data_IF_456060086485
#
_entry.id   IF_456060086485
#
_cell.length_a   1.000
_cell.length_b   1.000
_cell.length_c   1.000
_cell.angle_alpha   90.00
_cell.angle_beta   90.00
_cell.angle_gamma   90.00
#
_symmetry.space_group_name_H-M   'P 1'
#
loop_
_entity.id
_entity.type
_entity.pdbx_description
1 polymer ?
#
# COMPACT_ATOMS: atom_id res chain seq x y z
N UNK A 1 14.37 34.18 19.71
CA UNK A 1 13.75 33.23 19.61
C UNK A 1 14.26 31.83 20.04
N UNK A 2 13.63 30.97 20.41
CA UNK A 2 14.00 29.69 20.77
C UNK A 2 14.29 28.98 19.50
N UNK A 3 15.64 28.14 19.37
CA UNK A 3 15.41 27.18 18.41
C UNK A 3 14.83 25.85 18.20
N UNK A 4 14.32 25.82 17.00
CA UNK A 4 13.82 24.75 16.20
C UNK A 4 14.04 23.57 17.10
N UNK A 5 13.69 22.59 18.01
CA UNK A 5 14.15 21.17 17.76
C UNK A 5 14.23 20.28 16.94
N UNK A 6 14.96 19.30 16.30
CA UNK A 6 14.92 18.74 15.53
C UNK A 6 13.84 17.70 15.34
N UNK A 7 13.39 17.83 16.40
CA UNK A 7 11.98 16.65 16.15
C UNK A 7 10.42 17.28 15.63
N UNK A 8 10.97 18.84 16.36
CA UNK A 8 9.74 19.82 15.40
C UNK A 8 9.11 19.54 13.94
N UNK A 9 10.44 20.02 12.94
CA UNK A 9 9.66 19.86 11.55
C UNK A 9 9.28 18.43 11.22
N UNK A 10 9.61 17.43 11.68
CA UNK A 10 8.41 15.82 11.86
C UNK A 10 7.22 16.02 12.16
N UNK A 11 7.00 16.47 13.46
CA UNK A 11 5.52 16.53 13.56
C UNK A 11 5.18 17.69 13.01
N UNK A 12 5.58 18.89 12.52
CA UNK A 12 4.62 19.65 11.71
C UNK A 12 4.93 19.12 10.30
N UNK A 13 5.64 18.66 9.05
CA UNK A 13 5.25 17.99 8.38
C UNK A 13 3.84 17.05 8.22
N UNK A 14 4.40 15.72 8.95
CA UNK A 14 2.72 15.15 9.00
C UNK A 14 1.43 15.48 9.51
N UNK A 15 1.49 16.68 10.06
CA UNK A 15 0.60 17.64 10.94
C UNK A 15 -0.59 18.13 9.74
N UNK A 16 1.06 18.81 8.76
CA UNK A 16 0.72 19.69 7.51
C UNK A 16 0.12 18.80 6.34
N UNK A 17 0.59 17.15 6.30
CA UNK A 17 -0.22 16.26 5.41
C UNK A 17 -1.69 16.40 5.90
N UNK A 18 -2.24 15.99 7.34
CA UNK A 18 -3.03 15.93 7.64
C UNK A 18 -4.17 17.35 7.35
N UNK A 19 -3.74 18.46 7.44
CA UNK A 19 -4.19 19.90 7.07
C UNK A 19 -4.59 19.64 5.50
N UNK A 20 -3.56 19.47 5.14
CA UNK A 20 -3.56 19.07 3.48
C UNK A 20 -4.66 18.20 2.79
N UNK A 21 -4.54 17.05 3.53
CA UNK A 21 -6.11 16.24 3.49
C UNK A 21 -7.08 16.95 3.27
N UNK A 22 -7.08 17.60 4.45
CA UNK A 22 -8.37 18.05 4.62
C UNK A 22 -8.95 19.57 3.99
N UNK A 23 -8.05 20.55 4.44
CA UNK A 23 -8.56 21.79 3.64
C UNK A 23 -7.94 21.86 2.24
N UNK A 24 -6.86 20.59 1.87
CA UNK A 24 -6.19 21.40 0.23
C UNK A 24 -5.65 22.71 -0.07
N UNK A 25 -4.62 22.88 0.94
CA UNK A 25 -3.61 24.25 0.96
C UNK A 25 -2.74 23.73 0.68
N UNK A 26 -2.16 23.22 0.11
CA UNK A 26 -0.38 22.56 -0.33
C UNK A 26 0.49 23.74 0.13
N UNK A 27 0.87 24.59 0.19
CA UNK A 27 1.93 25.42 0.04
C UNK A 27 2.09 25.55 1.42
N UNK A 28 1.55 25.45 2.52
CA UNK A 28 1.93 25.42 3.89
C UNK A 28 2.90 24.06 4.33
N UNK A 29 2.65 22.85 3.89
CA UNK A 29 3.28 21.32 4.03
C UNK A 29 4.53 21.89 3.86
N UNK A 30 5.51 22.76 2.90
CA UNK A 30 6.42 22.70 1.98
C UNK A 30 7.39 23.88 3.24
N UNK A 31 6.51 24.41 3.86
CA UNK A 31 6.96 25.96 4.43
C UNK A 31 8.36 25.29 5.86
N UNK A 32 8.53 23.99 5.98
CA UNK A 32 9.74 23.49 6.62
C UNK A 32 10.57 23.08 5.86
N UNK A 33 10.64 23.02 5.10
CA UNK A 33 11.64 22.30 3.99
C UNK A 33 12.51 23.39 3.35
N UNK A 34 13.98 22.67 3.64
CA UNK A 34 15.33 23.79 2.88
C UNK A 34 15.16 24.74 1.77
N UNK A 35 14.88 23.53 1.02
CA UNK A 35 14.81 23.62 -0.57
C UNK A 35 13.58 23.62 -0.97
N UNK A 36 12.98 24.42 -1.94
CA UNK A 36 11.64 24.30 -1.81
C UNK A 36 11.35 23.85 -3.25
N UNK A 37 12.31 23.95 -4.20
CA UNK A 37 12.77 23.67 -5.70
C UNK A 37 13.35 22.36 -6.08
N UNK A 38 13.54 21.31 -4.77
CA UNK A 38 14.56 20.34 -4.97
C UNK A 38 13.53 18.73 -5.62
N UNK A 39 13.96 18.31 -5.78
CA UNK A 39 13.25 17.23 -6.97
C UNK A 39 12.34 16.29 -6.16
N UNK A 40 12.09 16.16 -5.01
CA UNK A 40 11.25 14.87 -3.86
C UNK A 40 10.60 16.48 -3.98
N UNK A 41 10.73 17.37 -3.93
CA UNK A 41 9.60 18.16 -3.35
C UNK A 41 8.58 18.39 -4.20
N UNK A 42 9.32 18.72 -5.48
CA UNK A 42 8.14 18.58 -6.58
C UNK A 42 7.36 17.33 -6.92
N UNK A 43 8.08 16.22 -6.81
CA UNK A 43 7.59 15.19 -6.52
C UNK A 43 6.08 15.09 -5.77
N UNK A 44 6.46 15.46 -4.28
CA UNK A 44 5.36 14.90 -3.24
C UNK A 44 4.41 16.50 -3.75
N UNK A 45 4.70 17.50 -4.30
CA UNK A 45 3.75 18.29 -4.66
C UNK A 45 2.69 17.84 -6.00
N UNK A 46 3.56 17.11 -6.77
CA UNK A 46 2.11 16.55 -7.96
C UNK A 46 1.53 15.14 -7.62
N UNK A 47 2.27 14.54 -6.47
CA UNK A 47 1.52 13.80 -5.79
C UNK A 47 0.41 14.11 -4.86
N UNK A 48 0.42 15.16 -4.27
CA UNK A 48 -0.70 15.76 -3.62
C UNK A 48 -1.84 16.19 -4.44
N UNK A 49 -1.43 17.16 -5.97
CA UNK A 49 -2.47 16.95 -6.72
C UNK A 49 -3.13 16.39 -7.10
N UNK A 50 -2.51 15.17 -7.85
CA UNK A 50 -3.13 14.12 -8.20
C UNK A 50 -4.32 13.48 -7.49
N UNK A 51 -3.58 13.24 -6.09
CA UNK A 51 -4.51 13.29 -5.00
C UNK A 51 -6.13 14.14 -4.93
N UNK A 52 -5.64 15.61 -4.99
CA UNK A 52 -6.65 16.77 -5.08
C UNK A 52 -8.17 16.54 -6.41
N UNK A 53 -7.18 16.11 -7.11
CA UNK A 53 -7.77 15.62 -8.35
C UNK A 53 -8.19 14.18 -8.76
N UNK A 54 -8.14 13.40 -7.68
CA UNK A 54 -8.74 12.38 -7.45
C UNK A 54 -10.18 12.71 -6.64
N UNK A 55 -9.93 13.65 -5.49
CA UNK A 55 -11.33 13.90 -4.47
C UNK A 55 -12.15 14.75 -5.11
N UNK A 56 -11.86 15.57 -5.74
CA UNK A 56 -12.54 16.19 -7.47
C UNK A 56 -14.12 15.57 -7.97
N UNK A 57 -12.88 14.48 -8.73
CA UNK A 57 -13.71 13.69 -9.54
C UNK A 57 -14.65 12.74 -8.93
N UNK A 58 -14.29 12.26 -7.65
CA UNK A 58 -15.30 11.36 -6.54
C UNK A 58 -16.52 11.99 -5.97
N UNK A 59 -16.16 13.81 -6.08
CA UNK A 59 -17.28 13.99 -5.01
C UNK A 59 -16.55 13.88 -3.38
N UNK A 60 -15.60 13.34 -3.12
CA UNK A 60 -14.89 13.42 -1.97
C UNK A 60 -14.90 14.36 -0.91
N UNK A 61 -15.33 14.63 0.03
CA UNK A 61 -15.38 15.32 0.92
C UNK A 61 -14.62 14.72 2.36
N UNK A 62 -13.19 15.00 2.54
CA UNK A 62 -12.13 15.06 3.62
C UNK A 62 -12.83 15.55 4.95
N UNK A 63 -13.19 14.71 5.59
CA UNK A 63 -13.58 14.94 6.88
C UNK A 63 -12.55 15.29 8.41
N UNK A 64 -11.58 13.87 7.93
CA UNK A 64 -10.47 13.54 9.02
C UNK A 64 -9.48 13.08 8.62
N UNK A 65 -8.47 14.11 8.72
CA UNK A 65 -6.43 13.21 8.64
C UNK A 65 -6.24 13.17 10.04
N UNK A 66 -5.66 12.06 10.40
CA UNK A 66 -4.79 11.67 11.64
C UNK A 66 -3.54 11.10 10.86
N UNK A 67 -2.52 11.16 11.69
CA UNK A 67 -1.19 10.74 11.67
C UNK A 67 -0.49 10.39 13.00
N UNK A 68 -0.13 9.45 13.36
CA UNK A 68 0.50 8.49 14.34
C UNK A 68 1.70 8.51 13.70
N UNK A 69 3.03 8.34 14.78
CA UNK A 69 4.24 8.22 14.06
C UNK A 69 5.08 7.88 14.99
N UNK A 70 6.01 6.53 14.96
CA UNK A 70 7.26 6.38 15.97
C UNK A 70 8.50 6.77 15.52
N UNK A 71 8.91 6.95 16.21
CA UNK A 71 10.70 7.07 15.71
C UNK A 71 11.42 5.75 15.82
N UNK A 72 12.02 5.64 14.43
CA UNK A 72 12.60 4.11 14.59
C UNK A 72 14.13 3.68 14.85
N UNK A 73 14.50 4.75 14.64
CA UNK A 73 15.94 4.87 14.75
C UNK A 73 16.31 6.78 14.48
N UNK A 74 17.22 7.24 15.14
CA UNK A 74 17.49 8.34 15.34
C UNK A 74 19.13 8.12 15.07
N UNK A 75 19.56 9.02 13.98
CA UNK A 75 21.12 9.01 13.83
C UNK A 75 21.79 10.74 13.80
N UNK A 76 22.68 11.09 14.51
CA UNK A 76 23.21 12.07 13.93
C UNK A 76 24.51 11.81 13.35
N UNK A 77 24.72 12.80 12.03
CA UNK A 77 26.07 12.46 11.15
C UNK A 77 27.03 13.43 11.58
N UNK A 78 26.55 14.62 11.61
CA UNK A 78 27.31 15.80 11.61
C UNK A 78 26.24 17.06 13.11
N UNK A 79 27.23 17.85 13.67
CA UNK A 79 26.58 18.89 14.86
C UNK A 79 25.20 19.10 13.89
N UNK A 80 25.35 19.74 12.19
CA UNK A 80 24.34 19.91 12.07
C UNK A 80 23.34 19.42 10.86
N UNK A 81 23.54 18.26 11.21
CA UNK A 81 22.81 16.48 10.55
C UNK A 81 22.34 15.69 10.83
N UNK A 82 20.76 15.76 10.64
CA UNK A 82 20.41 14.41 11.77
C UNK A 82 19.75 13.58 10.53
N UNK A 83 19.74 11.82 10.91
CA UNK A 83 18.73 11.37 9.88
C UNK A 83 17.83 10.60 10.86
N UNK A 84 16.65 10.46 10.72
CA UNK A 84 15.26 9.76 11.09
C UNK A 84 14.80 8.65 10.39
N UNK A 85 14.55 7.51 10.66
CA UNK A 85 13.79 6.46 9.85
C UNK A 85 12.29 6.35 11.05
N UNK A 86 11.21 6.76 10.42
CA UNK A 86 9.50 7.04 11.00
C UNK A 86 8.85 5.90 10.79
N UNK A 87 8.21 5.22 11.49
CA UNK A 87 7.15 4.25 11.28
C UNK A 87 6.01 5.12 11.34
N UNK A 88 4.65 4.96 10.28
CA UNK A 88 3.70 5.56 10.45
C UNK A 88 2.71 5.41 10.29
N UNK A 89 1.42 5.74 11.00
CA UNK A 89 -0.06 5.40 10.55
C UNK A 89 -0.62 6.66 10.26
N UNK A 90 -0.97 6.70 8.85
CA UNK A 90 -2.26 7.58 8.74
C UNK A 90 -3.56 6.55 8.50
N UNK A 91 -4.67 7.55 9.10
CA UNK A 91 -6.04 7.14 8.63
C UNK A 91 -6.89 8.10 8.46
N UNK A 92 -7.76 8.16 7.35
CA UNK A 92 -8.22 9.32 7.23
C UNK A 92 -9.45 8.53 6.75
N UNK A 93 -10.55 9.70 7.28
CA UNK A 93 -12.40 9.97 7.15
C UNK A 93 -12.37 10.47 6.35
N UNK A 94 -13.71 10.47 5.34
CA UNK A 94 -13.87 11.11 4.51
C UNK A 94 -15.41 10.60 4.02
N UNK A 95 -16.28 11.58 3.39
CA UNK A 95 -17.95 10.96 3.27
C UNK A 95 -17.82 11.64 1.00
N UNK A 96 -18.79 10.32 0.90
CA UNK A 96 -18.86 10.41 -0.73
C UNK A 96 -20.39 10.36 -0.40
N UNK A 97 -20.93 11.04 -0.99
CA UNK A 97 -22.62 11.02 -1.52
C UNK A 97 -23.14 10.21 -0.19
N UNK A 98 -22.90 11.13 0.68
CA UNK A 98 -23.29 10.81 2.66
C UNK A 98 -22.94 9.51 3.35
N UNK A 99 -22.32 8.65 2.14
CA UNK A 99 -21.66 7.48 3.17
C UNK A 99 -20.22 7.75 3.83
N UNK A 100 -19.91 6.91 5.17
CA UNK A 100 -18.59 7.38 5.60
C UNK A 100 -18.00 6.55 5.45
N UNK A 101 -16.66 6.85 4.85
CA UNK A 101 -15.73 5.72 4.52
C UNK A 101 -14.11 6.33 5.37
N UNK A 102 -13.82 4.99 5.18
CA UNK A 102 -12.25 5.19 5.97
C UNK A 102 -11.25 4.16 5.21
N UNK A 103 -10.11 5.07 5.27
CA UNK A 103 -8.75 4.74 4.12
C UNK A 103 -7.65 5.11 5.79
N UNK A 104 -6.62 3.58 5.31
CA UNK A 104 -5.70 3.55 6.52
C UNK A 104 -4.37 3.11 5.57
N UNK A 105 -3.32 3.76 6.22
CA UNK A 105 -1.75 2.88 5.42
C UNK A 105 -0.73 3.31 6.77
N UNK A 106 -0.34 2.19 6.65
CA UNK A 106 1.17 1.88 7.11
C UNK A 106 1.87 2.01 6.35
N UNK A 107 3.47 3.19 6.75
CA UNK A 107 4.71 3.36 5.69
C UNK A 107 5.59 3.83 6.79
N UNK A 108 6.96 3.35 6.16
CA UNK A 108 8.16 4.24 6.74
C UNK A 108 8.55 4.84 6.25
N UNK A 109 9.50 6.42 6.80
CA UNK A 109 10.36 7.40 6.21
C UNK A 109 11.37 7.78 6.29
N UNK A 110 12.33 7.35 5.91
CA UNK A 110 13.87 8.07 6.16
C UNK A 110 13.77 9.69 5.59
N UNK A 111 13.87 10.51 6.98
CA UNK A 111 13.64 11.96 6.73
C UNK A 111 15.55 12.05 7.14
N UNK A 112 15.83 13.11 6.12
CA UNK A 112 16.75 13.69 6.35
C UNK A 112 16.66 15.33 6.87
N UNK A 113 17.25 15.81 8.13
CA UNK A 113 17.39 17.11 8.85
C UNK A 113 18.77 17.92 8.52
N UNK A 114 18.28 19.05 8.68
CA UNK A 114 20.11 20.07 8.44
C UNK A 114 19.08 21.65 9.89
N UNK A 115 20.41 21.54 10.59
CA UNK A 115 20.25 22.71 11.21
C UNK A 115 20.81 23.91 10.66
N UNK A 116 19.82 25.08 10.35
CA UNK A 116 20.12 26.70 9.69
C UNK A 116 19.94 27.48 10.93
N UNK A 117 20.07 28.94 10.30
CA UNK A 117 19.95 29.85 10.65
C UNK A 117 18.76 30.19 11.98
N UNK A 118 17.53 29.83 11.22
CA UNK A 118 16.17 29.29 11.54
C UNK A 118 15.85 28.11 13.00
N UNK A 119 16.85 27.12 12.74
CA UNK A 119 16.49 26.10 13.44
C UNK A 119 16.89 24.88 12.66
N UNK A 120 16.32 23.66 12.82
CA UNK A 120 15.82 22.26 12.00
C UNK A 120 14.99 22.64 11.53
N UNK A 121 15.13 22.13 9.61
CA UNK A 121 14.09 21.53 8.57
C UNK A 121 14.76 20.45 7.82
N UNK A 122 13.45 20.06 6.99
CA UNK A 122 13.66 19.10 6.11
C UNK A 122 14.64 19.19 5.06
N UNK A 123 15.42 18.58 4.68
CA UNK A 123 15.99 18.15 3.60
C UNK A 123 15.98 17.19 2.59
N UNK A 124 15.17 15.81 2.93
CA UNK A 124 15.00 14.92 2.30
C UNK A 124 14.11 14.22 2.82
N UNK A 125 12.80 13.59 2.96
CA UNK A 125 11.51 13.10 2.97
C UNK A 125 11.71 11.57 2.08
N UNK A 126 12.11 10.26 2.29
CA UNK A 126 11.61 9.52 0.91
C UNK A 126 10.99 8.14 1.90
N UNK A 127 10.07 7.90 1.44
CA UNK A 127 8.98 6.51 1.60
C UNK A 127 9.93 5.56 1.64
N UNK A 128 9.71 4.75 2.29
CA UNK A 128 10.60 3.49 2.40
C UNK A 128 9.66 2.46 2.91
N UNK A 129 9.54 0.67 2.57
CA UNK A 129 8.85 -0.47 2.69
C UNK A 129 9.11 -0.44 4.30
N UNK A 130 7.86 -0.69 4.80
CA UNK A 130 7.26 -0.54 6.21
C UNK A 130 8.07 -1.54 7.14
N UNK A 131 8.97 -0.93 7.94
CA UNK A 131 10.22 -1.72 8.90
C UNK A 131 9.35 -2.56 9.81
N UNK A 132 8.39 -2.25 10.62
CA UNK A 132 7.80 -2.63 12.16
C UNK A 132 7.04 -3.87 12.24
N UNK A 133 7.72 -4.50 13.10
CA UNK A 133 6.56 -5.78 13.83
C UNK A 133 5.85 -5.25 15.09
N UNK A 134 4.65 -4.78 14.74
CA UNK A 134 3.67 -5.17 15.46
C UNK A 134 2.69 -6.02 15.05
N UNK A 135 2.72 -7.40 15.77
CA UNK A 135 1.66 -8.26 15.34
C UNK A 135 1.07 -7.33 16.22
N UNK A 136 -0.02 -7.02 15.32
CA UNK A 136 -1.28 -6.74 15.65
C UNK A 136 -2.08 -7.94 15.99
N UNK A 137 -1.65 -8.95 17.14
CA UNK A 137 -2.82 -10.10 17.06
C UNK A 137 -3.92 -9.31 18.38
N UNK A 138 -4.35 -8.41 17.67
CA UNK A 138 -6.01 -7.84 18.16
C UNK A 138 -6.87 -9.23 17.84
N UNK A 139 -8.24 -9.46 18.61
CA UNK A 139 -9.21 -10.75 18.27
C UNK A 139 -9.24 -10.57 16.61
N UNK A 140 -8.37 -11.61 15.89
CA UNK A 140 -8.84 -11.64 14.28
C UNK A 140 -9.98 -13.04 14.57
N UNK A 141 -11.09 -12.51 14.47
CA UNK A 141 -12.34 -14.13 13.92
C UNK A 141 -11.77 -14.86 12.87
N UNK A 142 -10.91 -14.13 12.32
CA UNK A 142 -10.08 -15.24 11.15
C UNK A 142 -9.69 -16.57 11.68
N UNK A 143 -10.33 -17.35 11.57
CA UNK A 143 -9.79 -19.00 11.58
C UNK A 143 -9.35 -19.34 10.42
N UNK A 144 -8.07 -19.61 10.27
CA UNK A 144 -7.45 -19.82 8.58
C UNK A 144 -7.65 -21.05 8.59
N UNK A 145 -7.72 -21.58 7.32
CA UNK A 145 -8.52 -23.00 6.68
C UNK A 145 -7.35 -23.75 7.39
N UNK A 146 -7.88 -25.10 7.46
CA UNK A 146 -7.32 -26.12 7.93
C UNK A 146 -6.73 -26.57 6.66
N UNK A 147 -5.85 -27.55 7.04
CA UNK A 147 -4.95 -27.69 5.26
C UNK A 147 -5.91 -29.11 4.81
N UNK A 148 -7.02 -29.37 5.07
CA UNK A 148 -7.88 -29.83 3.86
C UNK A 148 -9.37 -29.11 3.82
N UNK A 149 -9.59 -27.87 4.17
CA UNK A 149 -10.56 -27.11 3.66
C UNK A 149 -10.56 -26.45 2.26
N UNK A 150 -9.07 -26.46 1.56
CA UNK A 150 -8.23 -25.92 0.14
C UNK A 150 -9.35 -27.01 -0.81
N UNK A 151 -9.92 -27.58 -0.48
CA UNK A 151 -10.89 -29.01 -1.36
C UNK A 151 -12.31 -28.47 -1.87
N UNK A 152 -12.75 -27.49 -1.78
CA UNK A 152 -14.21 -26.66 -2.19
C UNK A 152 -13.57 -25.91 -3.80
N UNK A 153 -14.24 -26.73 -4.59
CA UNK A 153 -13.79 -26.82 -6.01
C UNK A 153 -13.95 -25.20 -6.66
N UNK A 154 -14.38 -24.31 -5.52
CA UNK A 154 -14.55 -22.35 -6.09
C UNK A 154 -13.55 -21.84 -5.09
N UNK A 155 -13.78 -20.34 -5.57
CA UNK A 155 -12.76 -19.45 -5.12
C UNK A 155 -13.58 -18.97 -4.08
N UNK A 156 -13.51 -18.55 -2.76
CA UNK A 156 -14.57 -17.70 -1.72
C UNK A 156 -13.99 -16.96 -1.08
N UNK A 157 -14.62 -15.26 -2.19
CA UNK A 157 -14.33 -14.10 -2.23
C UNK A 157 -14.30 -13.45 -0.72
N UNK A 158 -14.91 -14.08 0.05
CA UNK A 158 -15.33 -13.39 1.90
C UNK A 158 -14.06 -13.98 2.39
N UNK A 159 -13.57 -14.98 2.13
CA UNK A 159 -12.55 -15.82 2.70
C UNK A 159 -11.03 -15.29 2.64
N UNK A 160 -11.18 -14.73 1.16
CA UNK A 160 -9.85 -13.92 0.47
C UNK A 160 -9.88 -12.63 1.16
N UNK A 161 -11.24 -11.70 1.09
CA UNK A 161 -11.38 -10.20 1.62
C UNK A 161 -11.18 -10.33 3.10
N UNK A 162 -11.45 -11.77 3.92
CA UNK A 162 -11.35 -11.41 5.41
C UNK A 162 -10.07 -11.61 5.48
N UNK A 163 -9.14 -12.30 4.79
CA UNK A 163 -7.59 -12.46 4.66
C UNK A 163 -7.16 -11.16 5.20
N UNK A 164 -7.39 -10.67 3.86
CA UNK A 164 -6.65 -9.01 3.26
C UNK A 164 -7.28 -8.03 4.21
N UNK A 165 -8.32 -8.36 5.22
CA UNK A 165 -8.53 -7.25 6.16
C UNK A 165 -8.01 -7.51 7.28
N UNK A 166 -7.77 -8.97 7.59
CA UNK A 166 -6.73 -9.31 8.55
C UNK A 166 -5.27 -8.89 9.09
N UNK A 167 -4.81 -9.05 7.50
CA UNK A 167 -3.59 -9.20 7.45
C UNK A 167 -2.88 -7.87 6.96
N UNK A 168 -3.73 -7.09 6.04
CA UNK A 168 -3.31 -5.80 5.96
C UNK A 168 -2.42 -4.91 6.68
N UNK A 169 -2.00 -5.37 7.63
CA UNK A 169 -1.19 -4.01 8.59
C UNK A 169 -0.34 -4.85 9.12
N UNK A 170 -0.46 -6.27 8.54
CA UNK A 170 1.14 -7.60 9.12
C UNK A 170 1.32 -8.55 8.57
N UNK A 171 2.49 -9.10 9.06
CA UNK A 171 2.80 -10.10 8.29
C UNK A 171 2.13 -11.78 8.76
N UNK A 172 1.48 -12.39 8.08
CA UNK A 172 1.16 -13.97 8.70
C UNK A 172 2.35 -14.80 8.95
N UNK A 173 2.23 -14.91 10.06
CA UNK A 173 4.09 -15.44 10.49
C UNK A 173 3.86 -17.30 10.08
N UNK A 174 3.00 -17.45 9.38
CA UNK A 174 2.82 -18.72 8.65
C UNK A 174 3.36 -18.89 6.92
N UNK A 175 3.92 -17.46 7.14
CA UNK A 175 4.53 -17.14 5.55
C UNK A 175 5.89 -16.52 6.09
N UNK A 176 6.91 -16.60 4.85
CA UNK A 176 7.61 -15.86 5.01
C UNK A 176 7.84 -14.53 4.40
N UNK A 177 8.18 -13.55 5.44
CA UNK A 177 8.18 -11.81 5.09
C UNK A 177 9.18 -11.33 3.67
N UNK A 178 8.84 -10.79 3.08
CA UNK A 178 9.78 -10.27 1.76
C UNK A 178 10.06 -8.46 1.96
N UNK A 179 10.78 -7.59 1.45
CA UNK A 179 10.96 -6.63 1.28
C UNK A 179 10.18 -6.36 0.64
N UNK A 180 9.63 -6.59 -0.75
CA UNK A 180 8.53 -6.24 -1.49
C UNK A 180 8.06 -7.09 -1.23
N UNK A 181 6.30 -6.74 -0.32
CA UNK A 181 6.06 -8.33 -0.09
C UNK A 181 4.07 -7.77 -0.85
N UNK A 182 4.49 -7.43 -1.95
CA UNK A 182 2.74 -7.14 -2.23
C UNK A 182 2.62 -8.58 -3.16
N UNK A 183 3.17 -9.16 -4.15
CA UNK A 183 2.79 -10.46 -4.61
C UNK A 183 2.67 -12.13 -3.65
N UNK A 184 3.17 -11.69 -2.28
CA UNK A 184 3.59 -12.66 -1.43
C UNK A 184 1.70 -12.75 -0.89
N UNK A 185 1.61 -10.97 -0.17
CA UNK A 185 0.27 -10.92 0.12
C UNK A 185 -0.82 -11.15 -0.24
N UNK A 186 -0.91 -10.90 -1.63
CA UNK A 186 -2.06 -11.31 -2.75
C UNK A 186 -1.90 -12.85 -2.98
N UNK A 187 -0.39 -13.56 -2.84
CA UNK A 187 -0.76 -14.80 -3.21
C UNK A 187 -1.51 -15.60 -1.94
N UNK A 188 -1.29 -15.04 -1.01
CA UNK A 188 -1.74 -15.60 0.83
C UNK A 188 -3.88 -15.57 0.35
N UNK A 189 -3.99 -13.95 -0.03
CA UNK A 189 -5.55 -13.66 -0.19
C UNK A 189 -6.18 -14.75 -0.78
N UNK A 190 -5.81 -15.19 -2.52
CA UNK A 190 -6.01 -15.90 -2.71
C UNK A 190 -5.89 -17.15 -2.14
N UNK A 191 -5.03 -17.67 -1.61
CA UNK A 191 -5.32 -18.95 -1.26
C UNK A 191 -5.71 -18.99 0.03
N UNK A 192 -6.38 -18.30 0.84
CA UNK A 192 -7.02 -18.24 1.86
C UNK A 192 -8.16 -18.01 1.48
N UNK A 193 -8.84 -17.51 0.08
CA UNK A 193 -9.68 -17.68 -0.45
C UNK A 193 -9.89 -19.48 -1.57
N UNK A 194 -9.46 -20.85 -0.84
CA UNK A 194 -9.32 -21.91 -0.81
C UNK A 194 -8.85 -22.16 -2.43
N UNK A 195 -8.08 -21.59 -3.27
CA UNK A 195 -7.64 -22.18 -4.58
C UNK A 195 -6.52 -22.49 -3.76
N UNK A 196 -6.31 -23.88 -4.41
CA UNK A 196 -4.86 -24.85 -4.46
C UNK A 196 -3.70 -24.70 -5.26
N UNK A 197 -2.82 -24.40 -4.24
CA UNK A 197 -1.60 -24.26 -5.14
C UNK A 197 -1.02 -25.14 -6.15
N UNK A 198 -0.59 -24.63 -7.41
CA UNK A 198 0.22 -25.47 -8.43
C UNK A 198 1.62 -26.13 -8.42
N UNK A 199 1.59 -27.02 -7.57
CA UNK A 199 3.01 -26.67 -6.96
C UNK A 199 3.75 -27.59 -8.40
N UNK A 200 5.33 -27.36 -8.14
CA UNK A 200 6.70 -27.43 -9.44
C UNK A 200 7.31 -27.90 -8.52
N UNK A 201 8.45 -28.95 -8.99
CA UNK A 201 9.77 -28.50 -8.57
C UNK A 201 10.93 -27.23 -9.16
N UNK A 202 9.97 -26.67 -10.38
CA UNK A 202 11.00 -25.23 -10.73
C UNK A 202 10.27 -23.84 -10.68
N UNK A 203 11.01 -23.21 -9.78
CA UNK A 203 10.45 -22.06 -8.99
C UNK A 203 9.19 -20.79 -10.66
N UNK A 204 10.05 -21.08 -11.49
CA UNK A 204 9.49 -20.30 -12.63
C UNK A 204 8.24 -21.05 -13.54
N UNK A 205 7.81 -22.13 -12.72
CA UNK A 205 6.40 -22.46 -13.06
C UNK A 205 5.34 -22.71 -11.96
N UNK A 206 3.77 -23.27 -12.30
CA UNK A 206 3.06 -23.08 -11.32
C UNK A 206 2.45 -22.25 -10.17
N UNK A 207 2.04 -21.95 -9.52
CA UNK A 207 2.15 -21.31 -8.06
C UNK A 207 2.21 -21.45 -6.77
N UNK A 208 2.72 -21.00 -6.10
CA UNK A 208 3.43 -22.40 -5.06
C UNK A 208 4.06 -21.86 -3.95
N UNK A 209 3.95 -22.26 -2.59
CA UNK A 209 4.45 -21.86 -1.51
C UNK A 209 4.75 -23.18 -0.43
N UNK A 210 5.77 -23.36 -0.44
CA UNK A 210 6.06 -24.61 0.75
C UNK A 210 6.96 -24.49 2.09
N UNK A 211 7.28 -22.68 2.24
CA UNK A 211 7.72 -22.59 3.36
C UNK A 211 9.88 -22.80 3.25
N UNK A 212 10.90 -22.19 4.19
CA UNK A 212 11.86 -21.90 3.81
C UNK A 212 12.80 -22.08 2.68
N UNK A 213 14.14 -21.99 2.95
CA UNK A 213 15.09 -21.57 1.70
C UNK A 213 14.67 -21.67 0.80
N UNK A 214 14.25 -20.24 0.20
CA UNK A 214 13.50 -19.63 -0.92
C UNK A 214 12.54 -21.12 -1.77
N UNK A 215 12.03 -22.05 -1.29
CA UNK A 215 10.88 -23.02 -1.87
C UNK A 215 9.76 -22.07 -1.76
N UNK A 216 9.63 -21.33 -2.96
CA UNK A 216 7.99 -20.62 -3.72
C UNK A 216 8.41 -20.80 -5.04
N UNK A 217 7.30 -20.46 -5.92
CA UNK A 217 7.42 -20.00 -7.27
C UNK A 217 7.78 -18.54 -6.91
N UNK A 218 8.05 -17.98 -8.91
CA UNK A 218 8.04 -16.54 -9.03
C UNK A 218 6.83 -16.08 -8.94
N UNK A 219 5.74 -16.94 -9.29
CA UNK A 219 4.58 -16.41 -9.43
C UNK A 219 3.76 -15.99 -7.98
N UNK A 220 4.42 -16.84 -7.18
CA UNK A 220 4.21 -16.74 -5.32
C UNK A 220 4.56 -14.91 -5.00
N UNK A 221 5.57 -14.79 -5.53
CA UNK A 221 6.33 -13.36 -4.23
C UNK A 221 6.85 -13.05 -5.43
N UNK A 222 6.77 -12.45 -6.69
CA UNK A 222 6.73 -11.19 -7.98
C UNK A 222 5.60 -11.09 -8.81
N UNK A 223 5.55 -9.69 -8.86
CA UNK A 223 4.35 -8.55 -9.62
C UNK A 223 4.19 -9.66 -10.74
N UNK A 224 5.27 -9.28 -11.77
CA UNK A 224 5.35 -9.69 -12.98
C UNK A 224 4.92 -10.92 -13.02
N UNK A 225 5.48 -12.04 -12.50
CA UNK A 225 5.06 -13.51 -11.94
C UNK A 225 3.99 -13.76 -12.34
N UNK A 226 3.51 -12.94 -10.60
CA UNK A 226 1.74 -13.68 -10.60
C UNK A 226 0.66 -12.97 -11.51
N UNK A 227 1.04 -11.82 -12.43
CA UNK A 227 0.58 -11.21 -13.58
C UNK A 227 0.47 -12.61 -14.55
N UNK A 228 1.53 -13.24 -14.75
CA UNK A 228 1.81 -13.52 -16.01
C UNK A 228 1.08 -15.36 -15.40
N UNK A 229 0.86 -15.82 -14.31
CA UNK A 229 0.02 -16.55 -14.34
C UNK A 229 -1.26 -16.13 -14.02
N UNK A 230 -1.63 -15.60 -13.76
CA UNK A 230 -3.20 -14.85 -13.76
C UNK A 230 -3.44 -14.62 -15.70
N UNK A 231 -2.65 -13.89 -16.01
CA UNK A 231 -3.33 -14.07 -17.74
C UNK A 231 -3.48 -15.37 -18.16
N UNK A 232 -2.98 -16.81 -17.92
CA UNK A 232 -3.09 -18.20 -18.21
C UNK A 232 -4.17 -18.55 -17.03
N UNK A 233 -4.76 -18.28 -16.71
CA UNK A 233 -5.92 -18.85 -15.55
C UNK A 233 -5.32 -19.45 -14.35
N UNK A 234 -4.55 -20.41 -14.99
CA UNK A 234 -3.45 -21.31 -14.25
C UNK A 234 -5.02 -22.29 -12.97
N UNK A 235 -4.88 -22.30 -11.79
CA UNK A 235 -5.32 -22.85 -10.65
C UNK A 235 -6.81 -21.83 -9.96
N UNK A 236 -6.38 -20.61 -10.62
CA UNK A 236 -7.22 -19.30 -10.38
C UNK A 236 -8.21 -19.05 -11.13
N UNK A 237 -8.19 -19.82 -12.10
CA UNK A 237 -9.04 -20.07 -13.30
C UNK A 237 -9.06 -18.33 -13.51
N UNK A 238 -8.47 -17.08 -13.35
CA UNK A 238 -8.76 -15.59 -13.43
C UNK A 238 -8.98 -15.42 -14.92
N UNK A 239 -9.78 -14.67 -15.12
CA UNK A 239 -10.41 -14.14 -16.31
C UNK A 239 -10.00 -12.30 -16.56
N UNK A 240 -9.30 -11.99 -17.26
CA UNK A 240 -9.01 -10.89 -17.60
C UNK A 240 -10.66 -9.81 -17.87
N UNK A 241 -10.58 -8.71 -17.12
CA UNK A 241 -11.94 -7.94 -17.57
C UNK A 241 -11.08 -6.77 -17.76
N UNK A 242 -12.16 -5.82 -18.81
CA UNK A 242 -12.04 -4.71 -19.50
C UNK A 242 -11.61 -3.35 -18.70
N UNK A 243 -12.75 -3.06 -17.55
CA UNK A 243 -13.04 -2.25 -16.84
C UNK A 243 -12.44 -2.45 -15.03
N UNK A 244 -12.53 -1.51 -14.17
CA UNK A 244 -12.07 -1.56 -12.49
C UNK A 244 -14.31 -1.91 -12.29
N UNK A 245 -14.80 -1.36 -13.02
CA UNK A 245 -16.46 -2.13 -12.38
C UNK A 245 -17.17 -3.09 -12.99
N UNK A 246 -15.70 -3.89 -13.50
CA UNK A 246 -16.40 -5.27 -13.86
C UNK A 246 -16.08 -5.96 -12.62
N UNK A 247 -14.84 -5.52 -11.95
CA UNK A 247 -14.41 -6.49 -10.47
C UNK A 247 -15.61 -6.63 -9.30
N UNK A 248 -15.14 -7.29 -8.86
CA UNK A 248 -16.06 -8.36 -7.73
C UNK A 248 -14.94 -8.24 -6.59
N UNK A 249 -15.46 -8.46 -5.60
CA UNK A 249 -14.60 -8.51 -3.81
C UNK A 249 -13.72 -9.57 -4.55
N UNK A 250 -12.62 -9.69 -3.57
CA UNK A 250 -11.50 -10.72 -4.12
C UNK A 250 -11.04 -11.12 -5.37
N UNK A 251 -11.29 -10.34 -6.37
CA UNK A 251 -10.21 -9.94 -7.71
C UNK A 251 -9.54 -8.97 -7.28
N UNK A 252 -8.13 -8.95 -8.17
CA UNK A 252 -6.63 -8.54 -8.60
C UNK A 252 -6.76 -7.28 -9.54
N UNK A 253 -6.33 -6.67 -8.89
CA UNK A 253 -5.01 -5.70 -10.19
C UNK A 253 -4.01 -5.64 -9.79
N UNK A 254 -3.53 -5.94 -11.25
CA UNK A 254 -2.18 -5.40 -11.38
C UNK A 254 -1.85 -4.06 -11.61
N UNK A 255 -0.72 -3.60 -11.60
CA UNK A 255 -0.10 -2.30 -11.72
C UNK A 255 1.34 -2.29 -12.63
N UNK A 256 1.64 -1.51 -13.35
CA UNK A 256 2.96 -1.52 -14.16
C UNK A 256 2.76 0.18 -14.46
N UNK A 257 3.66 0.25 -13.32
CA UNK A 257 3.25 2.07 -13.04
C UNK A 257 4.51 2.99 -14.12
N UNK A 258 5.10 2.84 -14.08
CA UNK A 258 6.15 3.60 -15.63
C UNK A 258 5.75 2.79 -16.73
N UNK A 259 5.17 2.25 -16.92
CA UNK A 259 4.41 1.57 -18.62
C UNK A 259 5.58 0.68 -19.11
N UNK A 260 6.34 0.20 -18.80
CA UNK A 260 7.64 -0.63 -19.27
C UNK A 260 7.24 -2.08 -19.28
N UNK A 261 6.18 -2.25 -19.65
CA UNK A 261 5.71 -3.79 -19.64
C UNK A 261 6.08 -4.73 -18.43
N UNK A 262 6.59 -4.44 -17.36
CA UNK A 262 7.11 -5.26 -16.18
C UNK A 262 6.31 -4.96 -15.17
N UNK A 263 5.31 -5.43 -14.30
CA UNK A 263 4.82 -5.09 -13.39
C UNK A 263 4.99 -5.21 -12.38
N UNK A 264 5.09 -4.30 -11.43
CA UNK A 264 5.40 -4.08 -10.09
C UNK A 264 4.67 -4.02 -9.14
N UNK A 265 3.61 -4.06 -8.98
CA UNK A 265 2.72 -4.07 -8.03
C UNK A 265 1.64 -4.82 -8.16
N UNK A 266 0.53 -5.58 -6.84
CA UNK A 266 -0.33 -6.12 -7.44
C UNK A 266 -1.16 -5.60 -5.53
N UNK A 267 -2.77 -5.79 -6.07
CA UNK A 267 -3.86 -5.22 -4.60
C UNK A 267 -4.82 -6.53 -5.26
N UNK A 268 -5.97 -6.70 -3.77
CA UNK A 268 -6.94 -7.37 -4.17
C UNK A 268 -8.13 -5.89 -3.54
N UNK A 269 -9.07 -6.39 -4.47
CA UNK A 269 -10.74 -5.75 -3.84
C UNK A 269 -11.11 -6.22 -2.85
N UNK A 270 -11.07 -5.28 -2.05
CA UNK A 270 -11.46 -5.47 -0.54
C UNK A 270 -12.95 -5.00 -0.19
N UNK A 271 -13.50 -3.27 -0.75
CA UNK A 271 -14.91 -2.71 -1.25
C UNK A 271 -14.87 -2.07 -2.60
N UNK A 272 -15.84 -1.52 -2.06
CA UNK A 272 -16.16 -0.47 -3.63
C UNK A 272 -17.12 0.73 -2.57
N UNK A 273 -16.37 1.56 -2.88
CA UNK A 273 -17.30 2.63 -2.99
C UNK A 273 -18.50 3.42 -3.56
N UNK A 274 -19.04 4.15 -2.95
CA UNK A 274 -20.85 4.39 -3.81
C UNK A 274 -20.72 4.33 -5.31
N UNK A 275 -19.46 5.20 -6.13
CA UNK A 275 -19.54 4.89 -7.48
C UNK A 275 -19.45 3.29 -8.50
N UNK A 276 -19.12 2.58 -7.03
CA UNK A 276 -19.09 1.47 -7.53
C UNK A 276 -17.37 1.41 -8.12
N UNK A 277 -16.64 2.45 -7.83
CA UNK A 277 -15.17 1.86 -7.81
C UNK A 277 -14.46 1.19 -6.76
N UNK A 278 -13.86 0.24 -6.89
CA UNK A 278 -13.13 -0.90 -6.10
C UNK A 278 -12.05 0.18 -4.95
N UNK A 279 -12.22 -0.20 -3.50
CA UNK A 279 -11.13 -0.13 -2.90
C UNK A 279 -10.34 -1.27 -2.82
N UNK A 280 -8.96 -1.25 -2.08
CA UNK A 280 -8.10 -2.62 -2.59
C UNK A 280 -7.36 -2.58 -1.14
N UNK A 281 -6.68 -3.65 -0.83
CA UNK A 281 -5.92 -3.63 0.45
C UNK A 281 -4.61 -4.32 -0.46
N UNK A 282 -3.39 -3.93 0.41
CA UNK A 282 -1.86 -4.23 -0.43
C UNK A 282 -1.03 -4.04 0.55
N UNK A 283 0.37 -4.74 0.04
CA UNK A 283 1.23 -4.64 1.23
C UNK A 283 2.48 -3.61 0.41
N UNK A 284 3.64 -3.77 1.22
CA UNK A 284 4.90 -3.08 0.29
C UNK A 284 5.04 -1.36 1.34
N UNK A 285 3.78 -0.98 0.68
CA UNK A 285 3.04 0.45 1.46
C UNK A 285 1.59 -0.16 2.00
N UNK A 286 1.44 -0.93 3.08
CA UNK A 286 0.18 -1.55 4.08
C UNK A 286 -0.63 -0.33 3.41
N UNK A 287 -1.85 -1.11 2.86
CA UNK A 287 -3.03 0.20 2.71
C UNK A 287 -4.23 -1.22 2.77
N UNK A 288 -5.01 0.23 3.50
CA UNK A 288 -6.47 -0.97 3.59
C UNK A 288 -7.30 0.32 3.43
N UNK A 289 -8.74 -0.09 2.22
CA UNK A 289 -9.22 0.41 1.66
C UNK A 289 -8.87 1.62 0.80
N UNK A 290 -7.69 1.50 0.03
CA UNK A 290 -7.22 2.22 -0.61
C UNK A 290 -7.71 2.52 -1.86
N UNK A 291 -8.05 3.70 -2.56
CA UNK A 291 -8.91 3.42 -4.52
C UNK A 291 -8.37 3.19 -5.06
N UNK A 292 -8.06 2.46 -5.60
CA UNK A 292 -7.67 1.48 -6.77
C UNK A 292 -7.00 1.93 -7.41
N UNK A 293 -6.79 2.96 -8.28
CA UNK A 293 -6.02 3.72 -9.12
C UNK A 293 -4.50 4.67 -9.17
N UNK A 294 -4.60 4.18 -7.69
CA UNK A 294 -3.20 4.35 -7.28
C UNK A 294 -2.68 5.82 -7.68
N UNK A 295 -3.35 6.53 -7.99
CA UNK A 295 -2.69 8.16 -8.34
C UNK A 295 -1.59 8.57 -7.18
N UNK A 296 -2.32 8.74 -5.95
CA UNK A 296 -1.53 9.20 -5.03
C UNK A 296 -0.09 8.39 -4.70
N UNK A 297 0.52 7.45 -5.11
CA UNK A 297 1.36 6.72 -4.93
C UNK A 297 2.68 7.68 -5.67
N UNK A 298 3.58 7.09 -4.93
CA UNK A 298 4.78 7.67 -5.56
C UNK A 298 5.65 6.92 -6.30
N UNK A 299 5.17 5.91 -6.95
CA UNK A 299 5.23 4.49 -7.84
C UNK A 299 4.98 5.29 -9.46
N UNK A 300 3.69 5.72 -8.66
CA UNK A 300 2.84 6.24 -10.17
C UNK A 300 2.89 7.64 -11.13
N UNK A 301 2.66 7.06 -12.32
CA UNK A 301 3.37 7.82 -13.46
C UNK A 301 2.40 7.83 -14.37
N UNK A 302 2.02 8.93 -15.36
CA UNK A 302 1.06 8.87 -16.49
C UNK A 302 0.87 8.19 -17.27
N UNK A 303 2.28 7.24 -17.39
CA UNK A 303 2.20 6.24 -18.25
C UNK A 303 1.71 4.94 -17.13
N UNK A 304 1.14 4.76 -16.64
CA UNK A 304 0.78 3.43 -15.66
C UNK A 304 -0.13 2.95 -16.39
N UNK A 305 -0.25 1.79 -16.56
CA UNK A 305 -0.71 0.41 -17.23
C UNK A 305 -1.53 -0.14 -15.72
N UNK A 306 -2.84 -0.75 -16.28
CA UNK A 306 -3.54 -1.73 -15.17
C UNK A 306 -4.21 -2.68 -15.85
N UNK A 307 -3.75 -3.94 -15.31
CA UNK A 307 -4.97 -5.18 -15.74
C UNK A 307 -5.65 -5.36 -14.56
N UNK A 308 -7.20 -5.79 -14.89
CA UNK A 308 -8.20 -6.10 -13.95
C UNK A 308 -8.38 -7.65 -14.08
N UNK A 309 -8.41 -8.66 -13.17
CA UNK A 309 -8.67 -10.19 -13.49
C UNK A 309 -9.49 -10.21 -11.86
N UNK A 310 -10.95 -11.05 -12.73
CA UNK A 310 -12.14 -11.92 -12.32
C UNK A 310 -11.59 -12.91 -11.74
N UNK A 311 -11.45 -13.63 -10.73
CA UNK A 311 -11.26 -14.96 -10.21
C UNK A 311 -12.40 -15.49 -9.99
N UNK A 312 -13.56 -16.40 -10.65
CA UNK A 312 -14.88 -17.00 -10.43
C UNK A 312 -15.03 -17.72 -9.23
N UNK A 313 -15.53 -17.22 -8.64
CA UNK A 313 -16.26 -17.90 -7.56
C UNK A 313 -17.23 -17.24 -6.56
#
# INVERSE_FOLDING_TARGET
>A
MEKRGWRQPVAIWFRGQNQLWVEGEPDRLFAWVSDGDAEWVEEERQRWVRLREQQRMRELKPLKGETRFRVLREEQEEDDKMEMNVAVHQRYLYEIQGDLHEQEELSSYRIQLREGQDGWSIVDCTVMPYQFEEASRGWSYYHPPSEGDANTSSYNRMRAVQYAETWWNGANPRYQKFEDDCTNFISQCIHAGGVAMEFSPRRDRGWWYRGSRENWSYSWAVANSLKNYLDRGGTTRAARVSSPQELQLGDIICYDFDGNGHWQHNTIVTAFDPMGMPLVNAHTVNARRRYWDYRDSYAWTPRCQYRYYHIPG
#
